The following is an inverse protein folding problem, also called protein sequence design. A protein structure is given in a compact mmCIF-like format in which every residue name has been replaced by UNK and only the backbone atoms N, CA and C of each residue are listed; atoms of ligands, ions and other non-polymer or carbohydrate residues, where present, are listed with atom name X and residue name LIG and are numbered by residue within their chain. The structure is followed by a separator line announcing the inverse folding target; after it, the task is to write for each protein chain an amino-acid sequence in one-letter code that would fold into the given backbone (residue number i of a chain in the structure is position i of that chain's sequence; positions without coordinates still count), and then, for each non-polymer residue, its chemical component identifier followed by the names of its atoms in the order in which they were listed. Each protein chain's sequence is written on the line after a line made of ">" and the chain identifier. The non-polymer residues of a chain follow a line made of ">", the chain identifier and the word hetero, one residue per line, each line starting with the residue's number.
data_IF_052307603772
#
_entry.id   IF_052307603772
#
_cell.length_a   1.000
_cell.length_b   1.000
_cell.length_c   1.000
_cell.angle_alpha   90.00
_cell.angle_beta   90.00
_cell.angle_gamma   90.00
#
_symmetry.space_group_name_H-M   'P 1'
#
loop_
_entity.id
_entity.type
_entity.pdbx_description
1 polymer ?
#
# COMPACT_ATOMS: atom_id res chain seq x y z
N UNK A 1 13.31 6.79 -7.27
CA UNK A 1 12.23 6.93 -6.56
C UNK A 1 11.11 7.64 -6.96
N UNK A 2 10.12 7.55 -7.39
CA UNK A 2 8.44 8.26 -7.76
C UNK A 2 7.90 8.57 -6.65
N UNK A 3 7.59 9.92 -6.38
CA UNK A 3 6.49 10.63 -5.54
C UNK A 3 5.37 10.65 -6.35
N UNK A 4 4.19 9.65 -6.04
CA UNK A 4 3.13 9.74 -6.42
C UNK A 4 2.25 10.89 -5.57
N UNK A 5 1.32 11.91 -6.53
CA UNK A 5 0.61 12.72 -5.67
C UNK A 5 -0.17 11.88 -4.78
N UNK A 6 -0.19 12.29 -3.75
CA UNK A 6 -0.74 11.33 -2.19
C UNK A 6 -2.72 11.74 -2.57
N UNK A 7 -3.24 11.24 -2.87
CA UNK A 7 -4.48 11.16 -2.69
C UNK A 7 -4.60 10.02 -1.83
N UNK A 8 -5.26 11.00 -0.24
CA UNK A 8 -5.87 10.79 0.79
C UNK A 8 -7.39 10.29 -0.06
N UNK A 9 -7.39 8.97 0.47
CA UNK A 9 -8.59 8.33 0.65
C UNK A 9 -9.15 8.41 1.88
N UNK A 10 -10.26 8.08 1.71
CA UNK A 10 -11.50 8.64 3.24
C UNK A 10 -11.06 8.04 4.53
N UNK A 11 -10.05 6.51 4.69
CA UNK A 11 -9.20 5.98 5.23
C UNK A 11 -8.16 6.45 5.98
N UNK A 12 -7.94 7.54 6.05
CA UNK A 12 -6.77 8.12 6.64
C UNK A 12 -5.30 8.25 6.39
N UNK A 13 -5.38 6.62 5.80
CA UNK A 13 -4.52 6.11 5.17
C UNK A 13 -3.99 6.64 3.69
N UNK A 14 -2.62 7.05 3.25
CA UNK A 14 -1.14 7.70 2.55
C UNK A 14 -0.37 6.82 1.91
N UNK A 15 -0.21 6.55 1.09
CA UNK A 15 1.18 5.86 0.19
C UNK A 15 2.11 6.58 0.10
N UNK A 16 3.20 6.42 1.33
CA UNK A 16 4.35 7.36 1.33
C UNK A 16 5.64 7.00 0.00
N UNK A 17 5.39 5.63 0.12
CA UNK A 17 6.72 4.94 -1.25
C UNK A 17 6.03 3.61 -1.74
N UNK A 18 6.24 3.46 -3.18
CA UNK A 18 5.85 2.15 -3.93
C UNK A 18 7.54 1.72 -4.12
N UNK A 19 7.70 0.16 -4.13
CA UNK A 19 8.97 -0.18 -4.75
C UNK A 19 8.76 -1.69 -5.45
N UNK A 20 9.25 -1.25 -6.60
CA UNK A 20 8.38 -2.81 -7.48
C UNK A 20 10.12 -3.16 -7.66
N UNK A 21 10.16 -4.94 -7.42
CA UNK A 21 11.35 -5.74 -7.99
C UNK A 21 10.79 -7.26 -7.83
N UNK A 22 11.48 -7.68 -8.95
CA UNK A 22 11.00 -9.14 -9.39
C UNK A 22 9.42 -9.62 -9.19
N UNK A 23 8.62 -8.67 -10.12
CA UNK A 23 7.17 -8.57 -10.13
C UNK A 23 6.79 -9.17 -8.40
N UNK A 24 7.14 -8.23 -7.55
CA UNK A 24 6.41 -7.78 -6.40
C UNK A 24 6.72 -6.37 -6.44
N UNK A 25 5.41 -5.83 -5.30
CA UNK A 25 5.33 -4.41 -5.06
C UNK A 25 4.90 -4.39 -3.68
N UNK A 26 5.71 -3.66 -3.05
CA UNK A 26 6.09 -3.47 -1.37
C UNK A 26 5.51 -2.04 -1.44
N UNK A 27 4.35 -1.98 -0.74
CA UNK A 27 3.78 -0.72 -0.66
C UNK A 27 4.01 0.03 1.00
N UNK A 28 4.32 1.42 1.36
CA UNK A 28 4.53 1.62 2.14
C UNK A 28 3.64 2.78 2.57
N UNK A 29 2.79 2.31 3.62
CA UNK A 29 1.89 2.87 4.29
C UNK A 29 1.93 3.93 5.46
N UNK A 30 1.17 5.08 5.48
CA UNK A 30 0.88 5.42 7.07
C UNK A 30 -0.86 5.92 7.39
N UNK A 31 -1.07 5.69 8.50
CA UNK A 31 -2.00 6.20 9.04
C UNK A 31 -2.16 7.54 9.48
N UNK A 32 -3.36 8.57 9.44
CA UNK A 32 -2.88 9.79 10.26
C UNK A 32 -1.81 10.42 10.41
N UNK A 33 -0.39 10.33 9.37
CA UNK A 33 0.83 10.78 9.67
C UNK A 33 1.59 9.36 10.71
N UNK A 34 0.97 8.71 10.73
CA UNK A 34 1.87 7.50 12.06
C UNK A 34 2.79 6.58 11.68
N UNK A 35 2.88 5.98 12.00
CA UNK A 35 4.47 4.55 11.57
C UNK A 35 4.29 4.31 10.23
N UNK A 36 4.79 4.30 9.50
CA UNK A 36 5.34 3.61 7.88
C UNK A 36 4.94 1.89 8.38
N UNK A 37 3.56 1.91 7.91
CA UNK A 37 3.33 -0.17 7.64
C UNK A 37 3.80 0.04 6.53
N UNK A 38 3.88 -1.44 6.11
CA UNK A 38 4.14 -1.82 4.54
C UNK A 38 3.91 -3.43 4.32
N UNK A 39 3.03 -3.20 3.05
CA UNK A 39 2.20 -4.13 2.63
C UNK A 39 2.72 -4.61 1.21
N UNK A 40 3.21 -5.94 0.78
CA UNK A 40 3.69 -6.58 -0.46
C UNK A 40 2.51 -7.20 -0.84
N UNK A 41 2.87 -7.43 -2.11
CA UNK A 41 1.82 -7.57 -3.73
C UNK A 41 2.66 -8.66 -3.92
N UNK A 42 2.36 -9.73 -4.97
CA UNK A 42 3.09 -10.17 -6.30
C UNK A 42 2.11 -9.56 -7.08
N UNK A 43 2.89 -10.03 -8.13
CA UNK A 43 2.35 -9.70 -9.74
C UNK A 43 0.68 -10.03 -10.35
N UNK A 44 0.15 -11.08 -9.16
CA UNK A 44 -0.99 -11.69 -9.26
C UNK A 44 -2.09 -10.76 -8.19
N UNK A 45 -1.35 -9.73 -7.66
CA UNK A 45 -2.00 -8.85 -5.96
C UNK A 45 -2.15 -10.07 -5.03
N UNK A 46 -1.78 -10.60 -4.86
CA UNK A 46 -1.85 -11.09 -3.43
C UNK A 46 -0.86 -11.14 -2.40
N UNK A 47 -1.53 -10.34 -1.37
CA UNK A 47 -0.76 -10.38 -0.55
C UNK A 47 0.77 -11.38 -0.04
N UNK A 48 1.76 -10.96 -0.33
CA UNK A 48 2.78 -11.96 0.31
C UNK A 48 3.54 -11.66 1.87
N UNK A 49 3.68 -10.46 1.81
CA UNK A 49 3.95 -9.81 3.26
C UNK A 49 3.07 -8.70 3.95
N UNK A 50 3.43 -8.66 5.17
CA UNK A 50 2.72 -7.34 6.05
C UNK A 50 3.66 -7.22 7.38
N UNK A 51 3.48 -5.66 7.33
CA UNK A 51 4.18 -5.21 8.86
C UNK A 51 3.50 -5.34 9.85
N UNK A 52 2.05 -5.15 9.37
CA UNK A 52 0.61 -5.16 10.47
C UNK A 52 0.31 -6.84 11.46
N UNK A 53 0.06 -6.57 11.90
CA UNK A 53 -0.24 -7.55 13.08
C UNK A 53 -1.43 -8.57 12.12
N UNK A 54 -0.77 -10.20 11.86
CA UNK A 54 -1.76 -10.84 11.19
C UNK A 54 -3.05 -11.03 11.44
N UNK A 55 -4.38 -10.93 10.89
CA UNK A 55 -5.63 -10.95 10.85
C UNK A 55 -6.61 -9.80 11.88
N UNK A 56 -5.59 -8.42 11.51
CA UNK A 56 -6.09 -7.66 12.67
C UNK A 56 -7.33 -6.77 11.25
N UNK A 57 -7.84 -5.65 11.81
CA UNK A 57 -8.80 -5.01 10.94
C UNK A 57 -7.76 -3.91 10.13
N UNK A 58 -6.89 -3.49 11.13
CA UNK A 58 -6.01 -2.08 10.00
C UNK A 58 -5.27 -2.87 8.89
N UNK A 59 -4.80 -4.52 8.72
CA UNK A 59 -4.23 -5.01 7.81
C UNK A 59 -5.21 -5.11 7.23
N UNK A 60 -6.77 -6.01 7.40
CA UNK A 60 -7.43 -5.46 5.78
C UNK A 60 -8.07 -4.04 5.45
N UNK A 61 -7.68 -3.17 6.06
CA UNK A 61 -8.32 -1.72 5.93
C UNK A 61 -7.41 -0.92 4.94
N UNK A 62 -6.10 -1.55 5.52
CA UNK A 62 -4.57 -1.18 4.66
C UNK A 62 -4.85 -1.48 3.24
N UNK A 63 -4.46 -3.45 3.10
CA UNK A 63 -4.84 -4.20 1.91
C UNK A 63 -5.82 -3.18 0.89
N UNK A 64 -7.18 -3.13 1.54
CA UNK A 64 -8.50 -3.03 0.99
C UNK A 64 -8.01 -1.44 0.21
N UNK A 65 -7.46 -0.78 1.06
CA UNK A 65 -6.57 0.68 0.58
C UNK A 65 -6.14 0.46 -0.94
N UNK A 66 -5.12 0.00 -0.33
CA UNK A 66 -3.79 -0.49 -1.71
C UNK A 66 -4.14 -0.91 -2.94
N UNK A 67 -5.46 -1.93 -2.83
CA UNK A 67 -6.02 -2.32 -4.07
C UNK A 67 -7.03 -1.28 -4.64
N UNK A 68 -7.88 -0.19 -3.85
CA UNK A 68 -8.40 0.54 -4.72
C UNK A 68 -7.46 1.28 -5.59
N UNK A 69 -6.10 1.93 -4.60
CA UNK A 69 -5.19 2.51 -5.45
C UNK A 69 -4.40 2.25 -6.68
N UNK A 70 -4.51 0.63 -6.90
CA UNK A 70 -4.37 0.15 -8.05
C UNK A 70 -5.32 -0.22 -8.74
N UNK A 71 -6.62 -0.52 -8.89
CA UNK A 71 -7.44 -0.16 -9.16
C UNK A 71 -7.65 1.30 -10.01
N UNK A 72 -7.76 2.44 -9.71
CA UNK A 72 -8.30 3.55 -9.58
C UNK A 72 -6.28 4.42 -10.56
N UNK A 73 -5.38 3.51 -10.62
CA UNK A 73 -4.02 3.47 -11.04
C UNK A 73 -3.74 5.27 -10.29
N UNK A 74 -4.17 5.44 -8.95
CA UNK A 74 -3.63 6.56 -8.10
C UNK A 74 -2.00 7.03 -8.34
N UNK A 75 -1.59 5.97 -8.12
CA UNK A 75 -0.03 5.74 -7.90
C UNK A 75 0.14 4.88 -8.88
N UNK A 76 1.74 4.70 -10.08
CA UNK A 76 2.06 4.11 -10.84
C UNK A 76 3.70 4.00 -10.73
N UNK A 77 4.24 2.80 -10.74
CA UNK A 77 5.30 1.94 -11.05
C UNK A 77 5.66 2.55 -12.17
N UNK A 78 6.27 3.12 -13.00
CA UNK A 78 6.94 3.34 -14.50
C UNK A 78 8.23 2.30 -14.43
#
# INVERSE_FOLDING_TARGET
>A
MRFCDLNKDKSDYSITAIFEYNGFFTYHVQKNGEIDQVVEFDSDANVTRTSFQKNSEEEKEAIAFIRRVREKHICSVV
#
